data_IF_246866149456
#
_entry.id   IF_246866149456
#
_cell.length_a   1.000
_cell.length_b   1.000
_cell.length_c   1.000
_cell.angle_alpha   90.00
_cell.angle_beta   90.00
_cell.angle_gamma   90.00
#
_symmetry.space_group_name_H-M   'P 1'
#
loop_
_entity.id
_entity.type
_entity.pdbx_description
1 polymer ?
#
# COMPACT_ATOMS: atom_id res chain seq x y z
N UNK A 1 3.81 28.47 -14.57
CA UNK A 1 4.42 27.71 -13.96
C UNK A 1 4.01 26.11 -13.89
N UNK A 2 4.78 25.16 -14.14
CA UNK A 2 4.70 24.22 -14.65
C UNK A 2 4.49 23.21 -13.09
N UNK A 3 3.38 22.44 -11.99
CA UNK A 3 3.76 22.48 -10.73
C UNK A 3 4.10 20.74 -11.22
N UNK A 4 5.49 20.57 -11.16
CA UNK A 4 5.88 19.30 -11.54
C UNK A 4 6.55 18.92 -10.32
N UNK A 5 5.41 17.53 -9.99
CA UNK A 5 5.84 16.99 -8.67
C UNK A 5 6.73 15.87 -8.96
N UNK A 6 7.04 15.96 -7.73
CA UNK A 6 8.79 14.99 -8.03
C UNK A 6 8.65 13.71 -8.33
N UNK A 7 9.36 13.49 -9.04
CA UNK A 7 9.89 11.48 -9.45
C UNK A 7 9.19 10.89 -8.13
N UNK A 8 9.96 10.94 -7.02
CA UNK A 8 10.04 9.48 -5.95
C UNK A 8 8.11 9.80 -5.86
N UNK A 9 7.52 11.15 -4.87
CA UNK A 9 6.31 11.18 -5.19
C UNK A 9 5.35 9.81 -6.23
N UNK A 10 5.66 10.46 -7.70
CA UNK A 10 5.00 9.54 -8.87
C UNK A 10 5.07 8.30 -8.27
N UNK A 11 6.40 7.83 -8.55
CA UNK A 11 6.87 6.06 -8.10
C UNK A 11 5.94 5.71 -6.61
N UNK A 12 6.09 6.82 -5.47
CA UNK A 12 5.51 5.89 -4.52
C UNK A 12 3.61 5.72 -4.73
N UNK A 13 3.29 6.86 -5.48
CA UNK A 13 1.58 6.73 -5.77
C UNK A 13 1.62 5.29 -6.69
N UNK A 14 2.80 5.03 -7.33
CA UNK A 14 2.39 3.91 -8.64
C UNK A 14 2.80 2.74 -7.69
N UNK A 15 3.31 2.33 -6.72
CA UNK A 15 3.94 1.18 -5.98
C UNK A 15 2.31 1.05 -5.50
N UNK A 16 1.53 2.09 -4.48
CA UNK A 16 0.40 1.88 -3.74
C UNK A 16 -0.35 1.96 -4.71
N UNK A 17 -0.97 2.03 -5.78
CA UNK A 17 -1.69 1.48 -6.67
C UNK A 17 -1.59 0.23 -7.24
N UNK A 18 -0.36 -0.02 -7.36
CA UNK A 18 0.06 -1.50 -7.66
C UNK A 18 -0.02 -2.60 -6.74
N UNK A 19 0.27 -1.84 -5.34
CA UNK A 19 0.03 -3.01 -3.44
C UNK A 19 -1.45 -3.07 -3.89
N UNK A 20 -2.77 -1.95 -3.87
CA UNK A 20 -3.59 -1.71 -3.83
C UNK A 20 -4.52 -3.06 -4.79
N UNK A 21 -4.10 -3.05 -6.47
CA UNK A 21 -4.14 -3.84 -7.44
C UNK A 21 -4.06 -5.30 -6.74
N UNK A 22 -3.02 -5.92 -6.18
CA UNK A 22 -2.57 -6.97 -5.97
C UNK A 22 -3.55 -7.35 -4.88
N UNK A 23 -4.18 -6.29 -3.90
CA UNK A 23 -5.09 -7.07 -2.81
C UNK A 23 -6.32 -7.18 -3.38
N UNK A 24 -7.13 -5.89 -4.12
CA UNK A 24 -8.04 -6.69 -4.88
C UNK A 24 -8.10 -7.87 -6.03
N UNK A 25 -6.98 -8.03 -6.53
CA UNK A 25 -6.73 -9.48 -7.15
C UNK A 25 -6.63 -10.55 -6.46
N UNK A 26 -6.19 -10.63 -5.17
CA UNK A 26 -6.42 -11.55 -4.15
C UNK A 26 -7.60 -11.69 -3.37
N UNK A 27 -8.31 -10.71 -2.69
CA UNK A 27 -9.38 -10.74 -3.09
C UNK A 27 -10.70 -11.11 -3.54
N UNK A 28 -10.50 -11.29 -4.78
CA UNK A 28 -11.19 -11.82 -6.10
C UNK A 28 -11.26 -13.56 -6.28
N UNK A 29 -9.89 -13.76 -6.15
CA UNK A 29 -9.60 -14.95 -5.69
C UNK A 29 -10.33 -15.54 -4.81
N UNK A 30 -9.76 -15.26 -3.48
CA UNK A 30 -10.80 -15.79 -2.05
C UNK A 30 -11.98 -16.09 -2.54
N UNK A 31 -12.56 -14.90 -3.31
CA UNK A 31 -14.56 -15.25 -2.92
C UNK A 31 -14.72 -15.84 -4.41
N UNK A 32 -13.71 -16.39 -5.35
CA UNK A 32 -14.37 -17.17 -6.46
C UNK A 32 -13.99 -18.49 -5.88
N UNK A 33 -12.85 -18.64 -5.27
CA UNK A 33 -12.32 -20.21 -4.70
C UNK A 33 -13.60 -20.54 -3.50
N UNK A 34 -14.47 -19.57 -3.04
CA UNK A 34 -15.76 -19.38 -2.06
C UNK A 34 -16.73 -20.16 -3.18
N UNK A 35 -17.05 -19.43 -4.11
CA UNK A 35 -18.19 -19.40 -4.99
C UNK A 35 -18.24 -21.03 -5.58
N UNK A 36 -17.04 -21.18 -6.18
CA UNK A 36 -16.54 -22.62 -6.51
C UNK A 36 -16.52 -23.97 -5.81
N UNK A 37 -16.53 -23.56 -4.65
CA UNK A 37 -16.49 -24.59 -3.62
C UNK A 37 -15.36 -24.99 -3.29
N UNK A 38 -14.30 -24.44 -3.90
CA UNK A 38 -12.78 -24.83 -3.70
C UNK A 38 -11.97 -24.60 -2.54
N UNK A 39 -12.89 -23.52 -1.64
CA UNK A 39 -12.38 -22.80 -0.12
C UNK A 39 -12.33 -23.65 1.23
N UNK A 40 -11.44 -23.68 1.47
CA UNK A 40 -11.42 -25.26 2.70
C UNK A 40 -11.71 -24.35 3.97
N UNK A 41 -11.74 -23.48 3.91
CA UNK A 41 -12.30 -22.29 5.03
C UNK A 41 -12.90 -20.71 4.06
N UNK A 42 -14.43 -21.38 3.88
CA UNK A 42 -15.17 -20.03 3.45
C UNK A 42 -15.25 -18.99 4.44
N UNK A 43 -15.52 -19.03 5.68
CA UNK A 43 -15.66 -17.42 6.05
C UNK A 43 -14.85 -16.89 6.17
N UNK A 44 -13.28 -17.86 6.48
CA UNK A 44 -12.16 -16.79 6.51
C UNK A 44 -12.04 -16.15 5.17
N UNK A 45 -12.16 -16.69 4.00
CA UNK A 45 -11.66 -16.29 2.75
C UNK A 45 -12.44 -15.24 2.39
N UNK A 46 -13.84 -15.09 2.82
CA UNK A 46 -14.63 -14.55 3.19
C UNK A 46 -14.07 -13.01 3.61
N UNK A 47 -13.62 -13.08 4.83
CA UNK A 47 -12.97 -12.33 5.19
C UNK A 47 -12.05 -11.71 5.55
N UNK A 48 -11.29 -12.19 4.66
CA UNK A 48 -9.56 -11.89 3.91
C UNK A 48 -9.91 -11.03 2.36
N UNK A 49 -11.28 -11.26 1.78
CA UNK A 49 -11.29 -10.77 0.63
C UNK A 49 -12.09 -9.54 0.80
N UNK A 50 -12.70 -9.05 1.92
CA UNK A 50 -13.74 -7.90 2.50
C UNK A 50 -12.10 -7.35 3.16
N UNK A 51 -11.14 -7.51 3.93
CA UNK A 51 -10.46 -7.07 4.31
C UNK A 51 -9.15 -6.68 3.58
N UNK A 52 -8.82 -7.29 2.25
CA UNK A 52 -7.82 -6.82 1.14
C UNK A 52 -8.48 -5.88 0.19
N UNK A 53 -9.95 -5.63 0.36
CA UNK A 53 -11.04 -4.53 -0.53
C UNK A 53 -10.46 -3.33 0.72
N UNK A 54 -10.74 -3.80 1.50
CA UNK A 54 -10.93 -2.26 2.60
C UNK A 54 -9.37 -1.81 2.39
N UNK A 55 -7.96 -2.67 2.14
CA UNK A 55 -6.51 -1.96 2.44
C UNK A 55 -6.69 -1.54 0.96
N UNK A 56 -7.39 -1.97 0.01
CA UNK A 56 -6.94 -1.68 -1.64
C UNK A 56 -7.58 -0.13 -1.36
N UNK A 57 -8.88 0.30 -1.14
CA UNK A 57 -9.13 1.64 -0.56
C UNK A 57 -8.33 2.20 0.12
N UNK A 58 -8.62 1.85 1.11
CA UNK A 58 -7.49 2.52 2.22
C UNK A 58 -5.93 3.26 1.20
N UNK A 59 -5.28 2.41 0.09
CA UNK A 59 -4.14 2.26 -0.07
C UNK A 59 -4.62 3.36 -1.19
N UNK A 60 -5.95 3.46 -2.10
CA UNK A 60 -5.96 4.44 -3.02
C UNK A 60 -6.54 5.77 -2.57
N UNK A 61 -6.96 5.57 -1.70
CA UNK A 61 -7.71 7.11 -0.85
C UNK A 61 -5.96 7.77 -0.37
N UNK A 62 -5.50 7.33 0.25
CA UNK A 62 -4.04 7.33 0.64
C UNK A 62 -3.26 7.93 -0.60
N UNK A 63 -2.89 7.01 -1.62
CA UNK A 63 -1.95 6.99 -2.73
C UNK A 63 -3.03 8.78 -3.46
N UNK A 64 -4.28 8.94 -3.12
CA UNK A 64 -4.67 10.33 -4.01
C UNK A 64 -4.23 11.22 -3.06
N UNK A 65 -4.60 10.89 -1.51
CA UNK A 65 -4.21 11.72 -0.83
C UNK A 65 -2.63 12.77 -0.53
N UNK A 66 -2.33 11.83 -0.87
CA UNK A 66 -0.55 11.80 -1.24
C UNK A 66 0.12 12.83 -2.93
N UNK A 67 -0.74 12.50 -3.71
CA UNK A 67 -1.11 12.86 -4.90
C UNK A 67 -1.28 14.43 -4.58
N UNK A 68 -2.67 14.85 -4.05
CA UNK A 68 -2.83 15.76 -3.90
C UNK A 68 -2.11 16.91 -2.61
N UNK A 69 -1.22 16.25 -2.08
CA UNK A 69 0.03 16.75 -0.89
C UNK A 69 -0.76 16.81 0.29
N UNK A 70 -1.58 16.06 0.57
CA UNK A 70 -2.62 15.75 1.79
C UNK A 70 -1.49 15.19 3.08
N UNK A 71 -0.79 15.76 4.43
CA UNK A 71 -0.10 14.89 5.23
C UNK A 71 -0.87 14.13 5.87
N UNK A 72 -1.95 13.61 5.97
CA UNK A 72 -2.79 12.54 6.67
C UNK A 72 -2.51 11.04 5.88
N UNK A 73 -2.36 11.88 4.62
CA UNK A 73 -2.27 10.02 3.89
C UNK A 73 -0.85 9.33 4.14
N UNK A 74 -0.01 10.02 4.97
CA UNK A 74 1.56 9.86 5.19
C UNK A 74 1.70 9.03 6.00
N UNK A 75 1.32 9.04 7.31
CA UNK A 75 0.53 8.23 8.58
C UNK A 75 0.18 6.56 8.59
N UNK A 76 -1.13 6.68 7.53
CA UNK A 76 -1.66 5.03 7.50
C UNK A 76 -0.34 4.37 6.52
N UNK A 77 -0.04 5.20 5.52
CA UNK A 77 0.84 4.32 4.64
C UNK A 77 1.84 3.75 5.31
N UNK A 78 2.51 4.43 6.11
CA UNK A 78 4.11 4.05 7.27
C UNK A 78 3.64 3.28 7.98
N UNK A 79 2.63 3.13 8.72
CA UNK A 79 1.92 2.15 9.69
C UNK A 79 1.59 0.73 8.56
N UNK A 80 0.99 0.81 7.55
CA UNK A 80 1.21 -0.18 6.63
C UNK A 80 2.37 -1.05 6.00
N UNK A 81 2.78 -0.03 5.24
CA UNK A 81 4.64 -0.65 5.06
C UNK A 81 5.08 -0.96 6.02
N UNK A 82 5.52 -0.69 7.36
CA UNK A 82 6.13 -1.39 8.57
C UNK A 82 5.23 -2.45 8.52
N UNK A 83 4.34 -2.71 8.49
CA UNK A 83 3.15 -3.89 9.10
C UNK A 83 3.84 -5.12 8.21
N UNK A 84 3.72 -4.34 6.98
CA UNK A 84 4.26 -5.55 5.34
C UNK A 84 5.51 -5.90 5.73
N UNK A 85 6.74 -5.01 6.21
CA UNK A 85 7.91 -5.63 6.42
C UNK A 85 8.14 -6.55 7.57
N UNK A 86 7.15 -6.35 8.50
CA UNK A 86 7.29 -6.91 9.86
C UNK A 86 7.02 -8.46 9.35
N UNK A 87 5.88 -8.63 8.68
CA UNK A 87 5.24 -9.68 8.31
C UNK A 87 5.93 -10.35 6.81
N UNK A 88 7.04 -9.92 5.93
CA UNK A 88 7.87 -10.59 5.00
C UNK A 88 8.85 -10.89 5.84
N UNK A 89 9.23 -10.14 6.64
CA UNK A 89 10.14 -10.95 7.09
C UNK A 89 10.16 -12.18 8.02
N UNK A 90 8.91 -12.47 8.59
CA UNK A 90 8.59 -13.50 9.37
C UNK A 90 8.30 -14.63 8.30
N UNK A 91 7.57 -14.13 7.23
CA UNK A 91 7.16 -15.22 6.00
C UNK A 91 9.15 -16.08 5.24
N UNK A 92 9.86 -14.78 5.53
CA UNK A 92 11.17 -15.31 4.68
C UNK A 92 11.78 -16.18 5.72
N UNK A 93 11.67 -15.74 7.33
CA UNK A 93 11.84 -17.11 8.57
C UNK A 93 11.26 -18.06 8.00
N UNK A 94 10.28 -18.26 7.56
CA UNK A 94 9.11 -19.48 7.94
C UNK A 94 9.80 -20.29 6.37
N UNK A 95 9.54 -19.39 5.37
CA UNK A 95 9.66 -19.96 4.02
C UNK A 95 10.15 -19.15 2.87
N UNK A 96 11.69 -18.70 3.00
CA UNK A 96 12.19 -18.01 1.98
C UNK A 96 11.36 -18.16 0.10
N UNK A 97 10.85 -17.37 0.13
CA UNK A 97 10.27 -17.20 -1.18
C UNK A 97 10.40 -15.74 -2.28
N UNK A 98 10.45 -16.01 -2.93
CA UNK A 98 10.26 -14.63 -3.68
C UNK A 98 9.18 -13.70 -3.68
N UNK A 99 8.12 -13.98 -3.30
CA UNK A 99 7.05 -12.96 -3.01
C UNK A 99 7.27 -12.43 -1.84
N UNK A 100 7.39 -12.84 -0.97
CA UNK A 100 8.46 -12.62 0.24
C UNK A 100 9.40 -11.41 0.43
N UNK A 101 10.41 -11.66 -0.46
CA UNK A 101 11.43 -10.35 -0.86
C UNK A 101 10.74 -9.38 -1.61
N UNK A 102 9.68 -9.83 -2.62
CA UNK A 102 9.25 -8.65 -3.62
C UNK A 102 8.11 -8.02 -2.62
N UNK A 103 7.60 -8.25 -2.26
CA UNK A 103 6.97 -7.07 -0.51
C UNK A 103 7.63 -6.57 0.22
N UNK A 104 8.76 -7.23 0.87
CA UNK A 104 9.50 -6.59 1.56
C UNK A 104 10.01 -5.70 0.88
N UNK A 105 10.71 -5.90 -0.54
CA UNK A 105 11.35 -4.64 -1.58
C UNK A 105 10.32 -3.72 -1.66
N UNK A 106 8.99 -3.85 -2.02
CA UNK A 106 7.86 -3.27 -2.28
C UNK A 106 7.89 -2.15 -1.04
N UNK A 107 7.50 -2.39 0.14
CA UNK A 107 7.69 -2.14 1.23
C UNK A 107 8.02 -1.25 1.74
N UNK A 108 9.46 -1.39 1.73
CA UNK A 108 10.97 -0.41 2.37
C UNK A 108 11.34 0.17 0.91
N UNK A 109 10.87 0.47 -0.50
CA UNK A 109 10.64 1.52 -1.29
C UNK A 109 9.76 2.36 -1.09
N UNK A 110 8.51 2.43 -0.66
CA UNK A 110 7.28 3.17 -0.51
C UNK A 110 8.10 3.95 0.69
N UNK A 111 8.22 2.87 1.77
CA UNK A 111 8.46 3.86 3.13
C UNK A 111 9.76 4.72 2.71
N UNK A 112 10.62 4.68 2.49
CA UNK A 112 11.91 5.22 2.34
C UNK A 112 11.19 6.12 1.17
N UNK A 113 10.78 6.38 0.43
CA UNK A 113 10.26 7.05 -1.07
C UNK A 113 9.35 8.22 -0.02
N UNK A 114 8.55 7.72 1.17
CA UNK A 114 7.53 8.73 1.83
C UNK A 114 8.17 9.91 2.72
N UNK A 115 9.42 9.24 3.24
CA UNK A 115 10.47 10.11 3.99
C UNK A 115 11.54 10.55 3.10
N UNK A 116 11.52 10.35 1.74
CA UNK A 116 12.62 11.56 1.08
C UNK A 116 12.58 12.98 1.06
N UNK A 117 13.37 13.95 1.08
CA UNK A 117 13.15 15.59 1.55
C UNK A 117 11.84 16.09 0.31
N UNK A 118 11.85 15.53 -1.30
CA UNK A 118 11.10 16.25 -1.89
C UNK A 118 9.11 15.53 -1.54
N UNK A 119 9.28 14.14 -1.15
CA UNK A 119 8.02 14.18 -1.08
C UNK A 119 7.90 14.73 0.44
N UNK A 120 8.02 14.87 1.14
CA UNK A 120 7.90 15.65 2.65
C UNK A 120 7.36 16.83 2.43
N UNK A 121 8.29 17.66 1.37
CA UNK A 121 8.36 19.01 1.15
C UNK A 121 6.76 19.40 0.47
N UNK A 122 6.32 18.28 -0.36
CA UNK A 122 5.20 18.67 -0.94
C UNK A 122 3.52 18.40 -0.14
N UNK A 123 3.87 17.92 0.70
CA UNK A 123 2.93 17.37 1.41
C UNK A 123 2.72 18.20 2.90
N UNK A 124 4.02 18.87 3.54
CA UNK A 124 4.09 20.15 4.66
C UNK A 124 3.70 21.29 3.84
N UNK A 125 4.13 21.44 2.31
CA UNK A 125 3.77 23.12 2.01
C UNK A 125 2.30 23.62 1.78
N UNK A 126 1.11 22.20 1.87
CA UNK A 126 -0.19 22.56 1.73
C UNK A 126 -0.89 22.34 3.30
N UNK A 127 -0.20 22.32 4.02
CA UNK A 127 -0.52 22.97 5.60
C UNK A 127 -0.09 24.46 6.21
N UNK A 128 0.34 25.17 5.16
CA UNK A 128 0.55 26.76 6.11
C UNK A 128 -0.51 27.55 5.80
N UNK A 129 -1.87 27.67 6.84
CA UNK A 129 -2.56 28.58 6.53
C UNK A 129 -2.48 29.95 6.35
N UNK A 130 -1.33 30.33 6.21
CA UNK A 130 -1.03 31.85 6.34
C UNK A 130 -0.74 31.86 4.54
N UNK A 131 -0.79 30.82 3.91
CA UNK A 131 -0.92 31.28 2.26
C UNK A 131 -1.73 30.30 1.14
#
# INVERSE_FOLDING_TARGET
MTDRRPVPLLVVCLLLTLEAAAFLGLGVAWTVDVVRGTATMPAASLFLAAFGAGIALLLLLAARGLWRGRRWARSPVIMWQILLVVLAIGWLGAEPTAWAVVVLVVAVGIGVGLLLPAVVAVTARRQDPAE
#
